data_IF_656356594024
#
_entry.id   IF_656356594024
#
_cell.length_a   1.000
_cell.length_b   1.000
_cell.length_c   1.000
_cell.angle_alpha   90.00
_cell.angle_beta   90.00
_cell.angle_gamma   90.00
#
_symmetry.space_group_name_H-M   'P 1'
#
loop_
_entity.id
_entity.type
_entity.pdbx_description
1 polymer ?
#
# COMPACT_ATOMS: atom_id res chain seq x y z
N UNK A 1 -0.14 -3.22 -15.98
CA UNK A 1 0.74 -2.79 -15.27
C UNK A 1 -0.36 -2.64 -13.83
N UNK A 2 0.74 -1.92 -13.08
CA UNK A 2 0.49 -2.47 -11.53
C UNK A 2 -0.93 -1.37 -11.14
N UNK A 3 -1.75 -2.04 -10.44
CA UNK A 3 -2.58 -0.93 -10.01
C UNK A 3 -2.34 -0.61 -8.53
N UNK A 4 -2.14 0.82 -8.27
CA UNK A 4 -1.97 1.19 -6.89
C UNK A 4 -3.12 1.82 -5.95
N UNK A 5 -3.47 1.32 -5.07
CA UNK A 5 -4.39 1.64 -4.36
C UNK A 5 -4.05 2.38 -3.24
N UNK A 6 -4.45 3.20 -2.13
CA UNK A 6 -4.16 4.06 -1.49
C UNK A 6 -4.69 4.08 -0.32
N UNK A 7 -5.17 3.85 0.70
CA UNK A 7 -5.79 3.20 2.05
C UNK A 7 -5.74 4.33 2.77
N UNK A 8 -6.23 4.90 3.24
CA UNK A 8 -5.64 6.10 4.11
C UNK A 8 -7.05 6.11 5.27
N UNK A 9 -6.66 6.27 6.61
CA UNK A 9 -7.33 5.99 7.78
C UNK A 9 -7.25 7.81 8.23
N UNK A 10 -9.08 7.30 8.09
CA UNK A 10 -10.04 8.80 8.51
C UNK A 10 -9.61 9.45 10.08
N UNK A 11 -10.13 10.77 10.38
CA UNK A 11 -10.04 10.95 11.55
C UNK A 11 -10.67 10.30 12.76
N UNK A 12 -10.37 9.80 13.86
CA UNK A 12 -11.33 9.30 15.05
C UNK A 12 -11.19 7.96 14.11
N UNK A 13 -10.26 7.17 13.79
CA UNK A 13 -10.05 6.14 13.39
C UNK A 13 -9.46 5.24 14.62
N UNK A 14 -9.78 4.14 15.04
CA UNK A 14 -8.81 3.32 16.35
C UNK A 14 -8.05 2.46 15.52
N UNK A 15 -8.20 2.51 14.36
CA UNK A 15 -7.35 1.54 13.42
C UNK A 15 -5.84 1.83 13.54
N UNK A 16 -5.09 1.20 13.31
CA UNK A 16 -3.43 1.45 13.48
C UNK A 16 -3.05 1.25 11.53
N UNK A 17 -2.37 1.60 10.95
CA UNK A 17 -1.54 1.21 9.79
C UNK A 17 -1.43 -0.17 9.63
N UNK A 18 -0.39 -1.15 10.35
CA UNK A 18 -0.66 -2.91 10.24
C UNK A 18 -2.07 -3.00 10.32
N UNK A 19 -3.05 -2.68 11.09
CA UNK A 19 -4.09 -3.29 11.18
C UNK A 19 -4.93 -2.81 9.85
N UNK A 20 -4.87 -2.08 9.62
CA UNK A 20 -5.59 -1.78 8.17
C UNK A 20 -4.64 -2.76 7.26
N UNK A 21 -3.58 -3.11 7.13
CA UNK A 21 -3.01 -3.57 6.06
C UNK A 21 -3.72 -5.01 6.29
N UNK A 22 -3.79 -5.38 7.66
CA UNK A 22 -4.30 -6.91 7.42
C UNK A 22 -5.56 -7.27 7.41
N UNK A 23 -6.57 -5.97 6.92
CA UNK A 23 -7.83 -6.03 6.65
C UNK A 23 -7.69 -6.30 5.11
N UNK A 24 -6.97 -5.33 4.43
CA UNK A 24 -6.86 -5.62 3.27
C UNK A 24 -5.75 -6.60 2.52
N UNK A 25 -4.93 -7.55 3.54
CA UNK A 25 -4.84 -8.72 3.36
C UNK A 25 -5.87 -9.72 3.22
N UNK A 26 -6.52 -10.01 4.30
CA UNK A 26 -8.10 -10.57 4.30
C UNK A 26 -8.61 -10.58 3.13
N UNK A 27 -9.25 -9.06 2.88
CA UNK A 27 -9.95 -9.26 1.85
C UNK A 27 -9.44 -10.01 0.64
N UNK A 28 -7.88 -9.75 0.64
CA UNK A 28 -7.40 -10.08 -1.19
C UNK A 28 -7.22 -11.82 -0.86
N UNK A 29 -7.27 -12.31 0.28
CA UNK A 29 -6.75 -13.74 0.45
C UNK A 29 -8.55 -14.09 0.20
N UNK A 30 -9.31 -13.31 0.85
CA UNK A 30 -10.74 -14.08 0.29
C UNK A 30 -11.07 -14.50 -1.44
N UNK A 31 -10.41 -13.00 -1.72
CA UNK A 31 -10.56 -13.42 -3.51
C UNK A 31 -9.63 -14.63 -4.09
N UNK A 32 -8.60 -15.17 -3.41
CA UNK A 32 -8.11 -15.85 -3.96
C UNK A 32 -6.80 -15.55 -4.48
N UNK A 33 -6.11 -14.38 -3.76
CA UNK A 33 -4.83 -13.57 -4.36
C UNK A 33 -4.00 -13.79 -2.94
N UNK A 34 -2.38 -14.15 -3.27
CA UNK A 34 -1.75 -13.80 -2.36
C UNK A 34 -0.92 -12.76 -2.13
N UNK A 35 -0.67 -12.22 -1.35
CA UNK A 35 -0.37 -11.37 -0.46
C UNK A 35 0.98 -11.37 0.53
N UNK A 36 1.87 -10.32 0.14
CA UNK A 36 2.91 -9.86 0.48
C UNK A 36 3.24 -8.72 1.43
N UNK A 37 3.33 -8.44 2.84
CA UNK A 37 3.06 -7.42 3.18
C UNK A 37 4.68 -7.07 3.46
N UNK A 38 4.89 -5.97 3.01
CA UNK A 38 6.25 -5.29 3.56
C UNK A 38 6.38 -4.62 4.35
N UNK A 39 7.45 -4.54 5.87
CA UNK A 39 7.78 -3.62 6.55
C UNK A 39 9.14 -2.98 6.42
N UNK A 40 9.82 -3.10 5.40
CA UNK A 40 11.31 -2.94 5.23
C UNK A 40 11.76 -2.76 4.25
N UNK A 41 12.81 -1.74 3.69
CA UNK A 41 12.81 -1.45 2.00
C UNK A 41 14.16 -2.25 1.49
N UNK A 42 13.87 -3.69 2.17
CA UNK A 42 15.05 -4.38 1.59
C UNK A 42 14.38 -5.37 0.17
N UNK A 43 15.04 -5.74 -0.36
CA UNK A 43 14.77 -6.62 -1.96
C UNK A 43 13.89 -8.06 -1.42
N UNK A 44 12.73 -7.54 -2.00
CA UNK A 44 11.87 -9.20 -2.29
C UNK A 44 11.94 -9.71 -3.03
N UNK A 45 12.27 -11.18 -3.53
CA UNK A 45 12.22 -12.31 -4.26
C UNK A 45 10.36 -13.11 -4.55
N UNK A 46 9.46 -11.93 -3.74
CA UNK A 46 8.23 -12.59 -3.52
C UNK A 46 7.67 -13.09 -4.86
N UNK A 47 6.86 -13.62 -4.63
CA UNK A 47 5.88 -14.08 -6.25
C UNK A 47 4.33 -14.05 -5.49
N UNK A 48 4.07 -12.97 -5.11
CA UNK A 48 2.76 -12.48 -4.64
C UNK A 48 1.79 -11.73 -5.76
N UNK A 49 0.46 -12.03 -5.54
CA UNK A 49 0.10 -10.58 -6.26
C UNK A 49 0.03 -9.55 -5.87
N UNK A 50 -0.57 -9.25 -4.39
CA UNK A 50 -0.36 -7.89 -4.30
C UNK A 50 0.65 -7.74 -2.75
N UNK A 51 1.72 -6.71 -3.33
CA UNK A 51 2.11 -6.04 -2.46
C UNK A 51 1.58 -4.87 -1.75
N UNK A 52 1.91 -4.90 -0.37
CA UNK A 52 1.55 -4.33 0.92
C UNK A 52 2.58 -3.44 1.04
N UNK A 53 2.64 -2.15 1.06
CA UNK A 53 4.21 -1.46 1.50
C UNK A 53 3.92 -0.23 2.60
N UNK A 54 4.03 -1.01 3.88
CA UNK A 54 4.25 -0.27 4.78
C UNK A 54 5.40 0.44 5.43
N UNK A 55 6.20 0.71 4.41
CA UNK A 55 7.52 1.29 4.55
C UNK A 55 7.24 2.65 4.29
N UNK A 56 8.52 3.60 4.05
CA UNK A 56 8.27 4.99 3.78
C UNK A 56 8.99 5.24 2.43
N UNK A 57 9.53 3.89 1.51
CA UNK A 57 9.85 4.01 0.39
C UNK A 57 9.13 3.56 -0.49
N UNK A 58 9.55 4.03 -2.21
CA UNK A 58 8.94 3.32 -2.74
C UNK A 58 10.08 2.00 -3.30
N UNK A 59 8.99 0.84 -2.92
CA UNK A 59 9.71 -0.66 -3.28
C UNK A 59 10.22 -0.62 -4.71
N UNK A 60 11.30 -1.02 -5.05
CA UNK A 60 11.96 -1.02 -6.15
C UNK A 60 11.26 -2.17 -7.25
N UNK A 61 10.52 -3.12 -6.57
CA UNK A 61 10.07 -4.21 -7.51
C UNK A 61 8.74 -4.31 -7.36
N UNK A 62 7.88 -2.91 -7.21
CA UNK A 62 6.80 -2.73 -7.05
C UNK A 62 5.87 -3.04 -8.20
N UNK A 63 6.82 -2.77 -9.73
CA UNK A 63 5.70 -3.12 -10.52
C UNK A 63 5.62 -4.52 -11.14
N UNK A 64 6.34 -5.52 -10.48
CA UNK A 64 6.07 -6.70 -10.51
C UNK A 64 5.11 -7.63 -10.05
N UNK A 65 4.67 -6.41 -9.14
CA UNK A 65 2.94 -7.10 -8.85
C UNK A 65 1.47 -7.03 -9.36
N UNK A 66 0.55 -6.95 -9.46
CA UNK A 66 -0.55 -6.69 -9.85
C UNK A 66 -1.19 -5.93 -9.75
N UNK A 67 -0.65 -6.02 -8.10
CA UNK A 67 -1.65 -4.63 -7.82
C UNK A 67 -0.50 -4.14 -6.45
N UNK A 68 -0.25 -2.77 -6.03
CA UNK A 68 0.16 -2.48 -4.84
C UNK A 68 -0.22 -1.80 -3.90
N UNK A 69 -0.54 -2.06 -2.70
CA UNK A 69 -1.53 -1.35 -1.98
C UNK A 69 -0.30 -0.26 -0.78
N UNK A 70 -1.04 0.91 -0.57
CA UNK A 70 -0.17 1.96 0.28
C UNK A 70 -1.09 2.17 1.51
N UNK A 71 -0.71 2.06 2.48
CA UNK A 71 -1.91 2.04 3.85
C UNK A 71 -1.09 3.24 4.68
N UNK A 72 -1.94 4.42 4.47
CA UNK A 72 -1.88 6.27 5.42
C UNK A 72 -2.74 6.05 6.64
N UNK A 73 -1.84 6.72 7.68
CA UNK A 73 -2.63 6.43 8.50
C UNK A 73 -3.04 8.54 9.22
N UNK A 74 -3.18 9.32 10.26
CA UNK A 74 -3.33 10.56 10.62
C UNK A 74 -1.94 11.21 11.22
N UNK A 75 -0.62 10.14 10.81
CA UNK A 75 0.66 10.53 11.47
C UNK A 75 0.77 11.69 10.25
N UNK A 76 1.11 12.96 10.30
CA UNK A 76 1.31 13.90 9.09
C UNK A 76 2.54 13.16 8.53
N UNK A 77 3.81 12.74 9.15
CA UNK A 77 5.21 12.66 8.54
C UNK A 77 5.01 11.23 7.60
N UNK A 78 3.80 10.32 7.92
CA UNK A 78 3.66 9.47 7.05
C UNK A 78 2.91 9.26 5.90
N UNK A 79 1.62 10.79 6.26
CA UNK A 79 1.20 11.07 5.06
C UNK A 79 2.03 12.51 4.58
N UNK A 80 2.90 13.20 4.59
CA UNK A 80 3.98 13.15 3.96
C UNK A 80 4.58 12.75 3.05
N UNK A 81 5.08 11.92 3.38
CA UNK A 81 5.92 10.47 2.59
C UNK A 81 5.39 9.81 1.84
N UNK A 82 4.02 9.75 2.04
CA UNK A 82 2.56 9.35 1.10
C UNK A 82 2.48 9.44 0.05
N UNK A 83 2.22 11.18 0.10
CA UNK A 83 1.99 12.44 -0.54
C UNK A 83 3.82 11.71 -1.53
N UNK A 84 4.37 11.81 -1.81
CA UNK A 84 5.59 11.79 -2.56
C UNK A 84 5.93 10.80 -2.98
N UNK A 85 4.99 9.94 -2.81
CA UNK A 85 4.89 8.22 -3.44
C UNK A 85 4.11 8.53 -4.18
N UNK A 86 2.90 9.20 -4.03
CA UNK A 86 1.95 9.27 -4.63
C UNK A 86 2.38 9.88 -6.10
N UNK A 87 2.89 10.81 -5.63
CA UNK A 87 3.45 11.65 -6.91
C UNK A 87 4.17 10.80 -8.13
N UNK A 88 5.33 10.22 -7.42
CA UNK A 88 5.94 9.29 -7.53
C UNK A 88 5.30 8.01 -8.87
N UNK A 89 4.41 7.62 -8.72
CA UNK A 89 3.32 6.82 -9.34
C UNK A 89 2.57 7.53 -9.97
N UNK A 90 1.90 8.67 -9.63
CA UNK A 90 1.11 9.39 -11.27
C UNK A 90 2.02 9.71 -11.72
N UNK A 91 2.95 10.42 -11.83
CA UNK A 91 4.08 10.94 -12.77
C UNK A 91 4.94 10.08 -13.79
N UNK A 92 4.58 8.58 -13.31
CA UNK A 92 5.13 7.25 -13.99
C UNK A 92 3.62 6.83 -15.24
N UNK A 93 2.64 7.36 -14.49
CA UNK A 93 1.45 7.19 -15.52
C UNK A 93 0.85 5.63 -14.93
N UNK A 94 1.15 5.35 -13.51
CA UNK A 94 -0.17 4.12 -13.08
C UNK A 94 -0.92 4.59 -12.00
N UNK A 95 -2.17 3.52 -12.42
CA UNK A 95 -3.69 3.86 -12.28
C UNK A 95 -3.44 4.52 -10.71
N UNK A 96 -3.71 4.91 -10.21
CA UNK A 96 -4.25 5.16 -8.67
C UNK A 96 -6.08 5.36 -8.53
N UNK A 97 -5.59 4.70 -7.22
CA UNK A 97 -6.97 4.61 -6.95
C UNK A 97 -7.33 4.93 -5.20
N UNK A 98 -7.84 5.78 -5.02
CA UNK A 98 -7.63 6.42 -3.36
C UNK A 98 -8.91 5.78 -2.45
N UNK A 99 -8.96 5.29 -1.08
CA UNK A 99 -9.94 4.59 -0.32
C UNK A 99 -9.66 5.27 0.89
N UNK A 100 -10.83 5.90 1.52
CA UNK A 100 -10.85 6.39 2.79
C UNK A 100 -11.73 5.26 3.83
N UNK A 101 -11.10 4.78 4.94
CA UNK A 101 -11.00 4.00 5.86
C UNK A 101 -11.34 4.24 7.49
N UNK A 102 -12.25 4.04 7.91
CA UNK A 102 -12.74 4.85 9.37
C UNK A 102 -11.74 3.82 10.39
#
# INVERSE_FOLDING_TARGET
MTRIDFYILKAGSDKTRLSLAQLVEQKALSQKKSVQIQQQASPTSAQADVLINLTDEVLANFSCFERLVECLCLDENVRELGRKRYRYYAERGYPLHMHEID
#
